data_IF_779958407507
#
_entry.id   IF_779958407507
#
_cell.length_a   1.000
_cell.length_b   1.000
_cell.length_c   1.000
_cell.angle_alpha   90.00
_cell.angle_beta   90.00
_cell.angle_gamma   90.00
#
_symmetry.space_group_name_H-M   'P 1'
#
loop_
_entity.id
_entity.type
_entity.pdbx_description
1 polymer ?
#
# COMPACT_ATOMS: atom_id res chain seq x y z
N UNK A 1 24.96 -3.77 -7.48
CA UNK A 1 23.79 -3.95 -6.30
C UNK A 1 23.18 -5.07 -6.35
N UNK A 2 23.55 -6.16 -7.06
CA UNK A 2 23.24 -7.72 -6.42
C UNK A 2 24.31 -8.54 -6.13
N UNK A 3 25.64 -7.94 -5.52
CA UNK A 3 26.82 -8.86 -5.01
C UNK A 3 26.43 -8.54 -3.60
N UNK A 4 25.38 -8.23 -2.90
CA UNK A 4 25.25 -8.50 -1.47
C UNK A 4 24.04 -9.16 -1.04
N UNK A 5 23.12 -10.32 -2.03
CA UNK A 5 22.32 -11.33 -1.38
C UNK A 5 23.39 -12.80 -2.31
N UNK A 6 23.28 -13.30 -0.80
CA UNK A 6 24.10 -15.06 -0.84
C UNK A 6 23.21 -15.61 -1.63
N UNK A 7 23.57 -16.61 -2.43
CA UNK A 7 23.28 -17.59 -2.82
C UNK A 7 21.88 -17.71 -3.54
N UNK A 8 20.98 -18.66 -4.10
CA UNK A 8 19.52 -18.95 -4.54
C UNK A 8 18.51 -18.38 -3.86
N UNK A 9 17.64 -17.62 -4.11
CA UNK A 9 16.41 -17.46 -3.23
C UNK A 9 15.36 -18.72 -3.75
N UNK A 10 14.63 -19.07 -2.60
CA UNK A 10 13.67 -20.02 -3.01
C UNK A 10 12.42 -18.85 -3.44
N UNK A 11 12.32 -18.12 -2.56
CA UNK A 11 11.27 -17.02 -2.43
C UNK A 11 11.61 -15.72 -2.04
N UNK A 12 11.12 -14.92 -2.77
CA UNK A 12 11.10 -13.01 -2.92
C UNK A 12 9.59 -12.74 -2.47
N UNK A 13 9.52 -11.52 -1.42
CA UNK A 13 8.34 -11.23 -0.97
C UNK A 13 8.68 -9.46 -1.45
N UNK A 14 7.64 -9.02 -1.73
CA UNK A 14 7.55 -7.53 -2.22
C UNK A 14 6.22 -6.85 -1.88
N UNK A 15 6.08 -5.74 -0.92
CA UNK A 15 5.07 -4.63 -0.29
C UNK A 15 5.42 -3.51 -0.64
N UNK A 16 5.42 -3.22 -2.16
CA UNK A 16 5.76 -2.06 -3.01
C UNK A 16 4.78 -0.98 -2.21
N UNK A 17 5.02 0.03 -2.30
CA UNK A 17 4.43 1.47 -1.92
C UNK A 17 3.12 1.80 -2.93
N UNK A 18 2.17 1.63 -1.93
CA UNK A 18 0.73 1.78 -2.80
C UNK A 18 0.16 3.47 -2.96
N UNK A 19 0.98 4.24 -2.49
CA UNK A 19 0.76 5.59 -2.31
C UNK A 19 -0.06 6.36 -3.96
N UNK A 20 0.76 6.36 -3.99
CA UNK A 20 -0.06 6.61 -5.84
C UNK A 20 -0.81 5.25 -6.99
N UNK A 21 -0.85 4.38 -6.13
CA UNK A 21 -1.81 3.04 -6.78
C UNK A 21 -3.40 3.24 -5.76
N UNK A 22 -3.18 3.82 -4.41
CA UNK A 22 -4.61 3.48 -3.90
C UNK A 22 -5.16 4.76 -4.09
N UNK A 23 -6.84 4.59 -3.40
CA UNK A 23 -7.71 5.14 -3.86
C UNK A 23 -7.88 6.96 -3.33
N UNK A 24 -6.76 6.56 -2.07
CA UNK A 24 -6.48 7.74 -0.90
C UNK A 24 -5.31 8.65 -1.26
N UNK A 25 -4.57 8.25 -2.24
CA UNK A 25 -3.33 8.39 -2.83
C UNK A 25 -3.59 9.37 -4.60
N UNK A 26 -2.17 9.92 -4.57
CA UNK A 26 -2.52 10.96 -6.01
C UNK A 26 -2.72 10.30 -7.50
N UNK A 27 -2.97 8.69 -7.42
CA UNK A 27 -3.65 8.11 -8.36
C UNK A 27 -2.24 8.41 -9.66
N UNK A 28 -1.46 8.74 -9.60
CA UNK A 28 -0.25 8.34 -10.53
C UNK A 28 0.28 7.29 -10.98
N UNK A 29 -0.26 5.74 -10.45
CA UNK A 29 -0.15 4.66 -10.74
C UNK A 29 1.86 4.34 -10.68
N UNK A 30 2.25 3.41 -11.43
CA UNK A 30 3.48 2.77 -11.27
C UNK A 30 4.60 3.90 -11.88
N UNK A 31 4.09 4.73 -12.82
CA UNK A 31 4.79 5.94 -12.96
C UNK A 31 5.23 7.09 -12.08
N UNK A 32 4.35 6.81 -10.77
CA UNK A 32 4.89 7.70 -9.49
C UNK A 32 5.50 7.89 -8.88
N UNK A 33 6.06 8.75 -8.39
CA UNK A 33 7.68 8.84 -7.30
C UNK A 33 7.80 7.72 -5.98
N UNK A 34 6.44 7.51 -5.60
CA UNK A 34 5.96 6.79 -4.85
C UNK A 34 5.91 5.00 -4.78
N UNK A 35 5.50 4.76 -6.00
CA UNK A 35 4.60 3.74 -6.36
C UNK A 35 5.93 3.39 -7.51
N UNK A 36 6.57 3.71 -8.25
CA UNK A 36 7.76 3.63 -8.69
C UNK A 36 8.25 2.59 -8.44
N UNK A 37 8.79 2.68 -6.57
CA UNK A 37 9.60 1.43 -6.21
C UNK A 37 9.58 -0.14 -6.94
N UNK A 38 8.50 -0.18 -7.38
CA UNK A 38 7.97 -1.78 -7.97
C UNK A 38 9.63 -1.84 -8.88
N UNK A 39 9.85 -0.60 -9.89
CA UNK A 39 10.77 -0.94 -10.62
C UNK A 39 12.18 -0.88 -10.32
N UNK A 40 12.82 -0.17 -9.00
CA UNK A 40 13.88 -0.34 -8.56
C UNK A 40 14.13 -1.68 -8.19
N UNK A 41 12.92 -2.49 -7.24
CA UNK A 41 12.77 -3.68 -6.70
C UNK A 41 13.00 -4.08 -8.38
N UNK A 42 11.98 -4.43 -8.98
CA UNK A 42 12.38 -5.24 -10.42
C UNK A 42 13.30 -4.90 -11.01
N UNK A 43 14.47 -4.42 -11.39
CA UNK A 43 15.78 -3.83 -11.28
C UNK A 43 16.78 -5.31 -10.48
N UNK A 44 16.50 -5.08 -9.40
CA UNK A 44 17.05 -6.29 -8.35
C UNK A 44 16.65 -7.52 -8.87
N UNK A 45 15.64 -7.63 -8.96
CA UNK A 45 15.00 -9.43 -9.75
C UNK A 45 15.39 -9.82 -10.99
N UNK A 46 15.69 -8.77 -12.39
CA UNK A 46 16.19 -8.96 -13.16
C UNK A 46 17.74 -9.25 -13.31
N UNK A 47 18.32 -8.67 -12.35
CA UNK A 47 19.88 -8.68 -12.06
C UNK A 47 19.91 -10.23 -11.87
N UNK A 48 19.58 -10.54 -10.56
CA UNK A 48 19.38 -12.07 -10.29
C UNK A 48 18.91 -13.15 -11.39
N UNK A 49 17.86 -12.98 -12.19
CA UNK A 49 17.74 -13.66 -13.57
C UNK A 49 18.95 -13.65 -14.36
N UNK A 50 19.44 -12.83 -14.59
CA UNK A 50 20.85 -12.39 -15.31
C UNK A 50 22.34 -13.18 -15.08
N UNK A 51 22.01 -13.27 -13.73
CA UNK A 51 23.38 -14.19 -13.14
C UNK A 51 23.01 -15.15 -12.53
N UNK A 52 21.46 -15.75 -13.32
CA UNK A 52 21.82 -17.36 -12.71
C UNK A 52 20.98 -17.53 -12.09
N UNK A 53 20.39 -16.52 -10.51
CA UNK A 53 20.13 -16.73 -9.45
C UNK A 53 18.64 -16.19 -9.24
N UNK A 54 17.97 -16.48 -10.80
CA UNK A 54 16.41 -15.95 -10.22
C UNK A 54 15.81 -16.77 -9.08
N UNK A 55 14.90 -16.18 -8.13
CA UNK A 55 14.23 -16.45 -7.53
C UNK A 55 12.92 -17.87 -7.96
N UNK A 56 12.89 -18.65 -7.13
CA UNK A 56 12.17 -19.88 -7.87
C UNK A 56 10.66 -19.68 -7.77
N UNK A 57 10.25 -18.25 -6.75
CA UNK A 57 9.15 -17.92 -6.28
C UNK A 57 9.22 -16.74 -6.24
N UNK A 58 7.99 -15.65 -6.79
CA UNK A 58 7.91 -14.43 -6.58
C UNK A 58 6.94 -13.55 -5.89
N UNK A 59 6.55 -13.43 -4.89
CA UNK A 59 5.78 -12.80 -4.13
C UNK A 59 5.35 -11.86 -4.14
N UNK A 60 4.46 -10.68 -4.56
CA UNK A 60 4.01 -9.41 -4.61
C UNK A 60 3.16 -9.15 -4.08
N UNK A 61 2.73 -8.05 -2.97
CA UNK A 61 1.23 -7.76 -1.86
C UNK A 61 1.46 -6.45 -2.37
N UNK A 62 -0.27 -5.68 -2.94
CA UNK A 62 -0.43 -4.71 -3.06
C UNK A 62 -1.92 -4.54 -2.59
N UNK A 63 -2.63 -3.25 -2.42
CA UNK A 63 -3.88 -2.90 -2.76
C UNK A 63 -4.66 -3.52 -3.42
N UNK A 64 -5.65 -3.86 -3.87
CA UNK A 64 -6.86 -3.91 -4.55
C UNK A 64 -7.24 -3.43 -5.91
N UNK A 65 -6.74 -1.83 -5.92
CA UNK A 65 -6.74 -0.97 -6.63
C UNK A 65 -5.68 -1.12 -7.88
N UNK A 66 -4.80 -1.55 -7.71
CA UNK A 66 -3.51 -2.24 -8.43
C UNK A 66 -4.48 -2.93 -9.58
N UNK A 67 -5.70 -3.35 -9.75
CA UNK A 67 -5.88 -4.17 -10.66
C UNK A 67 -6.50 -3.01 -12.14
N UNK A 68 -6.81 -2.03 -11.28
CA UNK A 68 -7.43 -1.25 -12.00
C UNK A 68 -6.71 0.87 -11.92
N UNK A 69 -5.42 0.71 -11.24
CA UNK A 69 -4.72 1.84 -11.45
C UNK A 69 -4.28 2.18 -12.67
N UNK A 70 -4.27 3.89 -12.72
CA UNK A 70 -3.62 4.22 -14.20
C UNK A 70 -4.52 3.74 -15.27
N UNK A 71 -5.55 3.81 -15.09
CA UNK A 71 -6.73 3.86 -16.18
C UNK A 71 -6.69 1.74 -16.31
N UNK A 72 -6.15 1.15 -15.48
CA UNK A 72 -5.73 -0.40 -15.79
C UNK A 72 -4.45 -0.36 -16.45
N UNK A 73 -3.35 -0.07 -16.46
CA UNK A 73 -2.17 -0.21 -17.67
C UNK A 73 -1.30 -0.83 -16.02
N UNK A 74 -1.15 -0.69 -14.97
CA UNK A 74 -0.53 -1.15 -14.00
C UNK A 74 -0.58 -2.85 -13.34
N UNK A 75 -1.96 -3.18 -14.09
CA UNK A 75 -1.35 -4.73 -13.28
C UNK A 75 -0.91 -5.49 -14.55
N UNK A 76 -1.10 -5.10 -16.15
CA UNK A 76 -0.59 -5.83 -17.00
C UNK A 76 0.93 -5.12 -16.96
N UNK A 77 1.74 -4.34 -16.67
CA UNK A 77 2.62 -4.28 -16.85
C UNK A 77 3.42 -4.52 -15.78
N UNK A 78 2.65 -5.10 -14.86
CA UNK A 78 3.86 -5.74 -13.21
C UNK A 78 3.82 -7.15 -13.66
N UNK A 79 2.67 -7.97 -14.69
CA UNK A 79 2.01 -9.29 -14.83
C UNK A 79 2.81 -9.43 -16.12
N UNK A 80 2.71 -8.58 -17.23
CA UNK A 80 3.88 -8.81 -18.35
C UNK A 80 5.86 -8.78 -18.05
N UNK A 81 5.65 -8.14 -17.20
CA UNK A 81 7.20 -7.78 -16.38
C UNK A 81 7.99 -9.42 -16.52
N UNK A 82 7.21 -9.91 -15.39
CA UNK A 82 7.06 -11.13 -14.75
C UNK A 82 7.37 -12.90 -15.42
N UNK A 83 6.30 -12.74 -16.72
CA UNK A 83 5.96 -13.15 -17.64
C UNK A 83 7.48 -13.04 -18.62
N UNK A 84 7.80 -11.54 -19.18
CA UNK A 84 9.04 -11.49 -19.90
C UNK A 84 10.44 -12.08 -18.76
N UNK A 85 10.23 -12.87 -17.85
CA UNK A 85 11.36 -13.01 -16.99
C UNK A 85 11.52 -14.54 -17.10
N UNK A 86 10.21 -14.82 -18.04
CA UNK A 86 10.28 -16.28 -17.54
C UNK A 86 9.57 -17.23 -17.11
N UNK A 87 8.50 -16.45 -15.92
CA UNK A 87 7.62 -16.71 -14.88
C UNK A 87 6.29 -17.12 -15.63
N UNK A 88 5.27 -18.29 -15.01
CA UNK A 88 4.12 -18.08 -15.19
C UNK A 88 3.34 -17.72 -13.82
N UNK A 89 2.49 -16.49 -14.13
CA UNK A 89 1.57 -15.75 -13.36
C UNK A 89 0.65 -16.15 -12.68
N UNK A 90 -0.39 -15.67 -11.20
CA UNK A 90 -0.96 -15.76 -11.25
C UNK A 90 -1.70 -14.80 -9.90
N UNK A 91 -2.60 -14.42 -9.46
CA UNK A 91 -3.08 -13.50 -8.46
C UNK A 91 -4.30 -14.13 -8.32
N UNK A 92 -4.51 -13.55 -6.29
CA UNK A 92 -5.48 -13.52 -5.51
C UNK A 92 -5.44 -12.33 -5.14
N UNK A 93 -7.18 -11.91 -4.96
CA UNK A 93 -7.14 -11.20 -3.83
C UNK A 93 -8.12 -11.92 -2.53
N UNK A 94 -7.30 -11.40 -1.19
CA UNK A 94 -7.75 -12.15 -0.08
C UNK A 94 -8.41 -10.53 0.46
N UNK A 95 -9.64 -10.49 1.61
CA UNK A 95 -9.78 -10.08 2.34
C UNK A 95 -9.17 -10.57 3.76
N UNK A 96 -8.81 -9.92 4.58
CA UNK A 96 -8.69 -10.47 5.86
C UNK A 96 -9.96 -10.58 7.04
N UNK A 97 -11.14 -9.90 6.36
CA UNK A 97 -12.04 -10.59 7.02
C UNK A 97 -13.04 -11.92 6.86
N UNK A 98 -11.79 -12.71 6.13
CA UNK A 98 -12.16 -14.14 6.31
C UNK A 98 -11.23 -14.80 7.39
N UNK A 99 -10.61 -13.85 8.01
CA UNK A 99 -9.80 -14.48 9.29
C UNK A 99 -10.02 -13.73 10.45
N UNK A 100 -10.31 -12.71 10.76
CA UNK A 100 -10.33 -11.12 11.50
C UNK A 100 -11.57 -10.72 11.51
N UNK A 101 -12.38 -9.75 12.08
CA UNK A 101 -13.42 -8.37 12.18
C UNK A 101 -12.96 -7.23 11.66
N UNK A 102 -12.21 -7.51 10.25
CA UNK A 102 -11.73 -6.42 9.85
C UNK A 102 -11.59 -6.72 8.28
N UNK A 103 -12.05 -5.56 7.27
CA UNK A 103 -12.18 -6.10 5.93
C UNK A 103 -10.97 -5.16 5.73
N UNK A 104 -10.06 -5.61 4.81
CA UNK A 104 -9.02 -5.44 4.30
C UNK A 104 -8.39 -6.21 3.16
N UNK A 105 -8.61 -5.82 2.13
CA UNK A 105 -8.87 -6.50 1.02
C UNK A 105 -7.18 -6.24 0.04
N UNK A 106 -6.43 -7.22 -0.30
CA UNK A 106 -5.28 -7.11 -0.76
C UNK A 106 -5.28 -8.02 -2.00
N UNK A 107 -4.17 -7.72 -2.75
CA UNK A 107 -3.75 -8.40 -4.22
C UNK A 107 -2.81 -9.46 -3.82
N UNK A 108 -2.30 -10.49 -4.16
CA UNK A 108 -1.01 -10.95 -4.08
C UNK A 108 -0.86 -11.56 -5.26
N UNK A 109 -0.06 -11.09 -6.20
CA UNK A 109 -0.01 -11.53 -7.68
C UNK A 109 1.15 -12.94 -7.25
N UNK A 110 1.54 -14.14 -7.44
CA UNK A 110 2.13 -15.18 -7.18
C UNK A 110 2.60 -15.52 -8.60
N UNK A 111 3.99 -15.49 -8.83
CA UNK A 111 5.26 -15.97 -9.99
C UNK A 111 5.30 -17.12 -9.45
N UNK A 112 5.68 -18.50 -10.41
CA UNK A 112 6.62 -18.93 -10.78
C UNK A 112 7.20 -19.66 -11.83
N UNK A 113 8.39 -20.26 -11.76
CA UNK A 113 9.70 -20.22 -12.69
C UNK A 113 8.68 -21.19 -14.10
N UNK A 114 8.65 -20.96 -15.28
CA UNK A 114 7.93 -21.55 -15.81
C UNK A 114 8.12 -23.00 -16.29
N UNK A 115 8.91 -23.35 -16.20
CA UNK A 115 9.10 -25.03 -16.26
C UNK A 115 9.06 -25.61 -14.92
N UNK A 116 8.74 -24.92 -14.02
CA UNK A 116 8.31 -26.00 -12.39
C UNK A 116 6.81 -26.47 -12.88
N UNK A 117 7.03 -28.02 -12.35
CA UNK A 117 6.26 -28.99 -12.25
C UNK A 117 5.05 -28.40 -11.04
N UNK A 118 4.00 -27.77 -10.79
CA UNK A 118 3.17 -27.11 -9.78
C UNK A 118 1.93 -28.80 -9.52
N UNK A 119 2.01 -29.10 -8.78
CA UNK A 119 1.16 -29.65 -8.08
C UNK A 119 -0.64 -29.49 -8.41
N UNK A 120 -1.05 -30.31 -8.94
CA UNK A 120 -2.16 -30.33 -10.08
C UNK A 120 -3.87 -29.25 -8.56
N UNK A 121 -3.53 -29.65 -7.33
CA UNK A 121 -4.05 -29.05 -5.72
C UNK A 121 -4.15 -27.62 -5.43
N UNK A 122 -2.97 -27.04 -6.28
CA UNK A 122 -2.60 -25.94 -6.24
C UNK A 122 -2.75 -24.95 -7.67
N UNK A 123 -3.92 -25.61 -8.36
CA UNK A 123 -4.94 -25.12 -9.23
C UNK A 123 -6.10 -24.51 -9.59
N UNK A 124 -6.94 -23.76 -10.35
CA UNK A 124 -8.09 -24.25 -10.22
C UNK A 124 -7.93 -24.15 -12.40
N UNK A 125 -8.99 -24.69 -12.46
CA UNK A 125 -9.14 -24.63 -13.97
C UNK A 125 -10.04 -23.53 -14.58
N UNK A 126 -11.18 -22.80 -13.55
CA UNK A 126 -11.94 -21.77 -14.10
C UNK A 126 -11.50 -21.00 -12.83
N UNK A 127 -11.87 -19.61 -12.52
CA UNK A 127 -11.52 -18.57 -11.74
C UNK A 127 -12.49 -18.49 -10.75
N UNK A 128 -12.05 -18.69 -9.04
CA UNK A 128 -13.27 -19.39 -8.17
C UNK A 128 -13.67 -17.57 -7.89
N UNK A 129 -14.86 -17.56 -7.42
CA UNK A 129 -15.21 -15.95 -6.72
C UNK A 129 -14.67 -15.86 -5.43
N UNK A 130 -14.27 -16.67 -4.34
CA UNK A 130 -13.81 -16.05 -3.28
C UNK A 130 -12.14 -15.52 -3.63
N UNK A 131 -11.78 -15.68 -4.24
CA UNK A 131 -10.45 -15.15 -4.69
C UNK A 131 -9.94 -14.28 -6.21
N UNK A 132 -10.98 -14.75 -6.84
CA UNK A 132 -10.86 -13.98 -8.13
C UNK A 132 -12.20 -13.25 -8.61
N UNK A 133 -11.98 -12.09 -7.89
CA UNK A 133 -13.25 -11.07 -7.96
C UNK A 133 -13.40 -10.69 -9.59
N UNK A 134 -14.22 -10.09 -10.00
CA UNK A 134 -14.83 -9.58 -11.54
C UNK A 134 -14.10 -8.61 -12.20
N UNK A 135 -13.33 -7.91 -11.25
CA UNK A 135 -11.98 -7.04 -11.93
C UNK A 135 -10.92 -7.62 -12.14
N UNK A 136 -10.64 -8.65 -11.34
CA UNK A 136 -9.11 -9.05 -11.71
C UNK A 136 -9.83 -10.27 -13.29
N UNK A 137 -10.49 -10.67 -13.14
CA UNK A 137 -11.06 -11.66 -14.33
C UNK A 137 -10.88 -10.77 -15.36
N UNK A 138 -11.63 -9.81 -15.45
CA UNK A 138 -12.38 -8.83 -16.47
C UNK A 138 -10.10 -8.10 -16.80
N UNK A 139 -9.43 -7.87 -16.18
CA UNK A 139 -7.99 -7.44 -16.09
C UNK A 139 -7.21 -8.59 -16.83
N UNK A 140 -7.62 -9.53 -16.43
CA UNK A 140 -6.90 -10.75 -16.67
C UNK A 140 -7.35 -11.10 -18.64
N UNK A 141 -8.31 -11.11 -18.46
CA UNK A 141 -9.33 -11.02 -20.25
C UNK A 141 -8.41 -10.12 -20.72
N UNK A 142 -8.11 -8.59 -20.35
CA UNK A 142 -7.30 -7.28 -21.06
C UNK A 142 -5.86 -7.87 -21.51
N UNK A 143 -5.29 -8.92 -20.39
CA UNK A 143 -4.04 -9.55 -21.13
C UNK A 143 -3.73 -9.28 -22.24
N UNK A 144 -2.49 -9.18 -22.87
CA UNK A 144 -1.95 -9.76 -24.37
C UNK A 144 -2.12 -11.22 -24.63
N UNK A 145 -1.79 -11.97 -25.62
CA UNK A 145 -2.45 -13.12 -25.12
C UNK A 145 -1.38 -13.83 -25.10
N UNK A 146 -0.08 -13.17 -25.98
CA UNK A 146 1.14 -13.67 -24.96
C UNK A 146 1.24 -14.36 -23.25
N UNK A 147 0.88 -13.05 -22.98
CA UNK A 147 1.48 -13.00 -21.23
C UNK A 147 -0.16 -14.09 -20.82
N UNK A 148 -0.76 -13.96 -21.40
CA UNK A 148 -2.18 -14.80 -20.54
C UNK A 148 -2.18 -16.08 -20.73
N UNK A 149 -1.68 -16.74 -21.95
CA UNK A 149 -0.91 -18.08 -22.07
C UNK A 149 -0.16 -18.56 -20.43
N UNK A 150 0.62 -17.35 -19.70
CA UNK A 150 1.41 -18.01 -18.77
C UNK A 150 0.62 -17.86 -17.31
N UNK A 151 -0.71 -17.42 -17.79
CA UNK A 151 -1.56 -17.13 -16.46
C UNK A 151 -2.37 -18.37 -16.20
N UNK A 152 -2.06 -18.48 -14.69
CA UNK A 152 -2.75 -19.16 -13.76
C UNK A 152 -3.71 -19.24 -12.22
N UNK A 153 -4.67 -20.08 -12.26
CA UNK A 153 -5.66 -19.59 -11.74
C UNK A 153 -5.41 -20.12 -10.25
N UNK A 154 -4.67 -19.45 -9.37
CA UNK A 154 -4.22 -20.19 -7.75
C UNK A 154 -5.80 -20.74 -6.94
N UNK A 155 -5.40 -22.21 -6.44
CA UNK A 155 -6.36 -22.51 -5.58
C UNK A 155 -5.78 -22.12 -4.28
N UNK A 156 -6.71 -21.57 -3.56
CA UNK A 156 -6.33 -21.32 -2.25
C UNK A 156 -7.39 -21.63 -1.19
N UNK A 157 -7.54 -22.64 -0.77
CA UNK A 157 -8.78 -23.17 0.39
C UNK A 157 -9.05 -21.87 1.00
N UNK A 158 -10.59 -21.87 1.07
CA UNK A 158 -11.42 -20.55 1.77
C UNK A 158 -10.63 -21.22 3.67
N UNK A 159 -10.18 -20.31 4.44
CA UNK A 159 -9.89 -20.33 5.71
C UNK A 159 -11.40 -20.97 6.19
N UNK A 160 -11.06 -21.26 7.62
CA UNK A 160 -12.47 -21.85 8.57
C UNK A 160 -12.95 -20.15 9.17
N UNK A 161 -13.48 -20.04 9.21
CA UNK A 161 -14.11 -18.61 9.74
C UNK A 161 -14.11 -18.57 11.03
N UNK A 162 -13.50 -17.77 11.97
CA UNK A 162 -13.24 -17.50 13.14
C UNK A 162 -14.09 -17.16 14.11
N UNK A 163 -15.61 -16.50 13.43
CA UNK A 163 -16.60 -16.46 14.19
C UNK A 163 -16.39 -15.13 14.63
N UNK A 164 -15.16 -14.69 14.87
CA UNK A 164 -14.78 -13.37 15.54
C UNK A 164 -15.30 -11.77 15.64
N UNK A 165 -15.99 -11.38 15.69
CA UNK A 165 -16.75 -10.15 15.94
C UNK A 165 -15.54 -8.75 16.20
N UNK A 166 -16.05 -7.55 15.69
CA UNK A 166 -15.42 -6.74 16.20
C UNK A 166 -15.52 -6.00 17.63
N UNK A 167 -16.68 -6.60 18.17
CA UNK A 167 -16.94 -6.75 20.19
C UNK A 167 -15.58 -7.67 20.51
N UNK A 168 -15.34 -8.63 20.12
CA UNK A 168 -14.67 -9.21 20.44
C UNK A 168 -12.91 -9.36 21.10
N UNK A 169 -12.50 -8.13 20.30
CA UNK A 169 -11.45 -7.69 20.03
C UNK A 169 -11.13 -6.17 20.83
N UNK A 170 -12.19 -5.75 21.43
CA UNK A 170 -12.34 -4.49 21.83
C UNK A 170 -12.00 -4.20 23.33
N UNK A 171 -10.98 -3.53 23.86
CA UNK A 171 -10.64 -3.48 25.21
C UNK A 171 -11.78 -2.62 26.57
N UNK A 172 -12.01 -4.00 27.03
CA UNK A 172 -12.96 -3.74 28.14
C UNK A 172 -12.18 -2.38 28.76
N UNK A 173 -12.93 -1.66 30.29
CA UNK A 173 -12.16 -0.65 31.39
C UNK A 173 -11.48 0.38 30.46
N UNK A 174 -11.87 1.28 29.38
CA UNK A 174 -11.62 2.36 29.28
C UNK A 174 -11.52 3.01 30.29
N UNK A 175 -10.85 4.06 30.70
CA UNK A 175 -11.56 4.83 31.42
C UNK A 175 -12.19 6.00 30.99
N UNK A 176 -13.23 7.12 31.77
CA UNK A 176 -13.83 8.04 30.79
C UNK A 176 -13.57 8.57 30.16
N UNK A 177 -12.05 9.79 30.49
CA UNK A 177 -11.12 10.78 29.58
C UNK A 177 -10.76 9.46 27.87
N UNK A 178 -10.78 8.50 27.85
CA UNK A 178 -10.46 7.97 26.99
C UNK A 178 -11.55 7.89 25.86
N UNK A 179 -12.87 8.53 26.15
CA UNK A 179 -13.78 8.93 25.31
C UNK A 179 -13.91 10.19 25.11
N UNK A 180 -14.67 10.42 23.61
CA UNK A 180 -15.22 11.78 23.18
C UNK A 180 -16.46 11.96 23.98
N UNK A 181 -16.49 13.33 24.09
CA UNK A 181 -17.33 14.25 24.97
C UNK A 181 -19.22 13.87 23.95
N UNK A 182 -19.88 13.79 24.37
CA UNK A 182 -21.04 13.84 23.78
C UNK A 182 -21.49 15.22 22.45
N UNK A 183 -20.77 16.02 22.78
CA UNK A 183 -20.37 17.33 21.59
C UNK A 183 -19.56 17.15 20.70
N UNK A 184 -18.44 16.00 20.49
CA UNK A 184 -17.90 15.10 19.59
C UNK A 184 -18.34 14.60 18.71
N UNK A 185 -19.37 13.13 19.41
CA UNK A 185 -20.14 12.31 18.83
C UNK A 185 -21.18 12.97 18.29
N UNK A 186 -21.67 13.74 18.83
CA UNK A 186 -22.77 14.53 18.04
C UNK A 186 -22.43 15.26 17.01
N UNK A 187 -20.79 15.59 16.81
CA UNK A 187 -20.21 15.93 15.46
C UNK A 187 -19.94 15.30 14.92
N UNK A 188 -19.97 14.01 15.17
CA UNK A 188 -19.58 12.76 14.36
C UNK A 188 -20.95 12.37 13.15
N UNK A 189 -22.07 12.10 14.00
CA UNK A 189 -23.09 11.56 14.04
C UNK A 189 -23.67 12.72 12.56
N UNK A 190 -23.81 14.16 12.98
CA UNK A 190 -23.95 14.87 12.21
C UNK A 190 -23.70 14.82 10.75
N UNK A 191 -22.37 14.00 10.70
CA UNK A 191 -21.62 14.34 9.88
C UNK A 191 -21.72 13.09 8.99
N UNK A 192 -22.90 11.90 9.52
CA UNK A 192 -23.24 10.72 8.70
C UNK A 192 -24.32 10.88 7.43
N UNK A 193 -24.31 10.72 6.42
CA UNK A 193 -25.36 10.59 5.17
C UNK A 193 -26.29 9.73 5.68
N UNK A 194 -27.81 9.48 5.27
CA UNK A 194 -28.80 9.41 5.72
C UNK A 194 -28.90 7.58 5.78
N UNK A 195 -28.30 7.35 4.97
CA UNK A 195 -27.69 5.54 4.47
C UNK A 195 -27.01 4.82 6.13
N UNK A 196 -26.31 5.65 6.41
CA UNK A 196 -25.37 5.54 8.30
C UNK A 196 -26.15 5.65 9.13
N UNK A 197 -27.16 7.06 9.01
CA UNK A 197 -27.94 6.91 10.29
C UNK A 197 -29.15 6.01 10.57
N UNK A 198 -29.73 5.42 8.78
CA UNK A 198 -30.51 4.10 8.99
C UNK A 198 -29.96 2.95 9.34
N UNK A 199 -28.43 2.92 9.84
CA UNK A 199 -27.83 1.98 10.30
C UNK A 199 -27.35 2.14 11.96
N UNK A 200 -27.36 3.13 12.44
CA UNK A 200 -27.14 3.56 13.43
C UNK A 200 -28.49 3.41 14.16
N UNK A 201 -29.71 4.02 13.63
CA UNK A 201 -30.98 3.36 14.76
C UNK A 201 -31.18 2.38 14.12
N UNK A 202 -30.80 1.57 13.35
CA UNK A 202 -30.62 0.13 13.89
C UNK A 202 -30.16 -0.58 14.46
N UNK A 203 -28.93 0.35 15.14
CA UNK A 203 -28.14 -0.71 15.87
C UNK A 203 -28.98 0.10 17.16
N UNK A 204 -29.40 1.21 17.65
CA UNK A 204 -29.96 1.42 18.57
C UNK A 204 -31.71 0.86 19.19
N UNK A 205 -32.00 -0.08 18.13
CA UNK A 205 -33.41 -0.75 17.87
C UNK A 205 -32.83 -1.98 18.05
N UNK A 206 -31.76 -2.50 17.92
CA UNK A 206 -30.92 -3.48 18.09
C UNK A 206 -31.15 -4.63 19.29
N UNK A 207 -31.98 -4.29 20.43
CA UNK A 207 -32.43 -4.65 21.64
C UNK A 207 -31.00 -4.94 22.43
N UNK A 208 -29.87 -4.83 22.05
CA UNK A 208 -28.34 -5.33 22.83
C UNK A 208 -27.19 -4.28 22.40
N UNK A 209 -26.04 -4.13 22.95
CA UNK A 209 -25.07 -3.26 23.13
C UNK A 209 -24.59 -3.91 21.59
N UNK A 210 -24.25 -3.21 20.18
CA UNK A 210 -23.11 -2.85 18.94
C UNK A 210 -22.16 -2.33 19.22
N UNK A 211 -21.56 -2.78 18.07
CA UNK A 211 -20.21 -2.37 18.44
C UNK A 211 -19.85 -2.17 16.75
N UNK A 212 -19.98 -0.56 15.98
CA UNK A 212 -19.05 -0.74 15.18
C UNK A 212 -17.86 0.42 15.09
N UNK A 213 -17.68 1.08 13.00
CA UNK A 213 -16.77 1.67 13.13
C UNK A 213 -16.88 2.81 12.44
N UNK A 214 -16.55 4.07 12.59
CA UNK A 214 -16.54 5.19 11.99
C UNK A 214 -15.36 5.54 10.95
N UNK A 215 -15.80 6.10 9.71
CA UNK A 215 -14.69 5.73 8.73
C UNK A 215 -14.91 7.50 8.33
N UNK A 216 -13.85 8.24 8.41
CA UNK A 216 -13.93 9.83 7.90
C UNK A 216 -13.44 10.03 6.57
N UNK A 217 -14.32 10.37 5.59
CA UNK A 217 -14.12 10.18 4.19
C UNK A 217 -14.24 12.00 3.65
N UNK A 218 -13.05 12.84 3.16
CA UNK A 218 -13.33 13.81 2.53
C UNK A 218 -13.40 13.86 0.68
N UNK A 219 -14.68 14.30 0.82
CA UNK A 219 -15.11 14.87 -0.76
C UNK A 219 -14.85 16.18 -0.96
N UNK A 220 -13.56 16.62 -2.26
CA UNK A 220 -14.00 17.63 -2.85
C UNK A 220 -14.80 17.93 -3.62
N UNK A 221 -15.77 18.83 -3.75
CA UNK A 221 -16.85 19.35 -4.14
C UNK A 221 -16.38 20.41 -5.17
N UNK A 222 -17.31 21.04 -5.69
CA UNK A 222 -17.50 22.56 -6.54
C UNK A 222 -17.28 23.70 -5.79
N UNK A 223 -18.30 23.40 -4.60
CA UNK A 223 -18.11 23.94 -3.28
C UNK A 223 -17.56 24.46 -2.18
N UNK A 224 -16.73 23.43 -1.90
CA UNK A 224 -15.11 23.11 -0.86
C UNK A 224 -15.66 21.56 -0.84
N UNK A 225 -14.88 21.62 0.75
CA UNK A 225 -14.22 19.97 1.13
C UNK A 225 -15.49 19.55 1.94
N UNK A 226 -16.44 18.69 1.35
CA UNK A 226 -16.99 18.06 3.05
C UNK A 226 -16.46 16.74 3.66
N UNK A 227 -16.98 16.84 4.68
CA UNK A 227 -15.87 15.81 5.26
C UNK A 227 -17.56 14.90 6.11
N UNK A 228 -17.56 13.59 5.68
CA UNK A 228 -18.51 12.57 5.99
C UNK A 228 -17.88 11.09 6.95
N UNK A 229 -18.43 10.83 7.90
CA UNK A 229 -18.47 9.81 8.75
C UNK A 229 -19.20 8.71 8.04
N UNK A 230 -18.56 7.77 7.71
CA UNK A 230 -18.93 6.67 6.86
C UNK A 230 -19.17 5.32 8.25
N UNK A 231 -20.26 4.82 7.98
CA UNK A 231 -20.79 3.98 9.44
C UNK A 231 -20.90 2.27 8.90
N UNK A 232 -20.05 1.92 10.18
CA UNK A 232 -20.17 -0.16 9.44
C UNK A 232 -20.41 -0.63 11.12
N UNK A 233 -21.72 -1.16 11.03
CA UNK A 233 -22.23 -1.64 11.86
C UNK A 233 -22.31 -3.70 11.58
N UNK A 234 -21.97 -4.41 10.86
CA UNK A 234 -21.89 -5.44 10.60
C UNK A 234 -20.54 -5.98 11.51
N UNK A 235 -19.83 -5.62 12.62
CA UNK A 235 -19.09 -6.28 13.18
C UNK A 235 -18.31 -6.55 12.72
N UNK A 236 -17.62 -5.84 11.81
CA UNK A 236 -16.83 -5.58 11.13
C UNK A 236 -15.86 -4.42 11.16
N UNK A 237 -14.66 -4.34 11.50
CA UNK A 237 -14.12 -3.15 11.54
C UNK A 237 -13.78 -2.51 10.15
N UNK A 238 -13.58 -1.88 9.50
CA UNK A 238 -13.08 -0.55 7.75
C UNK A 238 -11.42 -0.74 8.39
N UNK A 239 -11.15 -0.89 6.84
CA UNK A 239 -9.31 -0.95 6.85
C UNK A 239 -8.72 -0.33 7.64
N UNK A 240 -7.62 -0.29 8.25
CA UNK A 240 -6.96 0.23 9.61
C UNK A 240 -5.94 1.05 8.10
N UNK A 241 -5.90 2.42 8.19
CA UNK A 241 -5.08 3.59 7.45
C UNK A 241 -3.93 4.04 7.94
N UNK A 242 -2.67 4.50 7.40
CA UNK A 242 -2.46 5.43 8.18
C UNK A 242 -2.56 6.32 8.80
N UNK A 243 -1.88 6.84 9.97
CA UNK A 243 -2.76 8.34 10.32
C UNK A 243 -2.11 9.24 9.44
N UNK A 244 -3.31 10.37 8.73
CA UNK A 244 -2.65 11.73 7.97
C UNK A 244 -3.78 12.56 8.88
N UNK A 245 -3.15 12.95 10.12
CA UNK A 245 -3.51 14.10 11.16
C UNK A 245 -4.49 12.79 11.85
N UNK A 246 -5.70 13.59 12.54
CA UNK A 246 -6.72 13.24 13.28
C UNK A 246 -7.69 12.89 12.19
N UNK A 247 -7.67 13.45 10.92
CA UNK A 247 -8.59 12.91 10.15
C UNK A 247 -8.86 11.22 9.40
N UNK A 248 -7.40 10.62 10.18
CA UNK A 248 -7.24 9.19 9.45
C UNK A 248 -7.12 8.12 10.70
N UNK A 249 -7.77 8.81 11.93
CA UNK A 249 -7.93 7.92 13.67
C UNK A 249 -9.07 7.31 13.18
N UNK A 250 -8.61 5.93 13.42
CA UNK A 250 -9.40 4.48 13.50
C UNK A 250 -10.57 5.41 14.90
N UNK A 251 -12.18 5.33 14.35
CA UNK A 251 -13.13 5.55 15.37
C UNK A 251 -14.15 4.39 15.67
N UNK A 252 -14.16 3.53 17.02
CA UNK A 252 -15.12 2.81 17.74
C UNK A 252 -16.79 3.89 17.76
N UNK A 253 -17.64 3.06 17.46
CA UNK A 253 -18.98 3.46 17.81
C UNK A 253 -19.95 2.48 18.87
N UNK A 254 -20.45 2.57 19.77
CA UNK A 254 -21.02 1.89 20.88
C UNK A 254 -22.39 2.48 20.77
N UNK A 255 -23.06 1.33 20.80
CA UNK A 255 -24.45 2.01 20.67
C UNK A 255 -25.31 0.84 22.03
N UNK A 256 -25.96 1.86 22.59
CA UNK A 256 -26.51 0.44 23.45
C UNK A 256 -28.07 1.28 24.04
N UNK A 257 -29.26 0.95 22.90
CA UNK A 257 -30.51 1.65 23.03
C UNK A 257 -30.23 3.56 21.99
N UNK A 258 -30.45 4.52 23.03
CA UNK A 258 -30.35 5.60 23.14
C UNK A 258 -28.67 6.02 23.31
N UNK A 259 -28.30 5.53 23.60
CA UNK A 259 -27.05 5.93 24.68
C UNK A 259 -25.99 5.27 23.06
N UNK A 260 -25.22 6.64 22.67
CA UNK A 260 -24.64 6.34 21.57
C UNK A 260 -22.83 7.42 22.12
N UNK A 261 -21.66 6.75 21.89
CA UNK A 261 -20.57 7.00 22.38
C UNK A 261 -19.26 6.74 21.27
N UNK A 262 -18.17 7.22 21.06
CA UNK A 262 -17.47 7.01 20.43
C UNK A 262 -16.21 7.50 21.64
N UNK A 263 -15.43 6.33 20.26
CA UNK A 263 -13.94 6.80 21.06
C UNK A 263 -12.82 6.38 19.99
N UNK A 264 -11.66 7.23 19.75
CA UNK A 264 -10.16 6.27 19.11
C UNK A 264 -10.28 4.95 19.41
N UNK A 265 -10.02 3.85 18.44
CA UNK A 265 -8.74 2.80 18.32
C UNK A 265 -7.96 2.98 19.10
N UNK A 266 -7.61 1.87 20.04
CA UNK A 266 -6.88 1.32 20.70
C UNK A 266 -5.53 1.04 19.32
N UNK A 267 -3.88 1.05 20.34
CA UNK A 267 -3.07 0.28 19.58
C UNK A 267 -3.48 -1.25 19.86
N UNK A 268 -3.80 -1.55 21.08
CA UNK A 268 -4.17 -2.91 21.45
C UNK A 268 -5.21 -3.37 20.43
N UNK A 269 -6.36 -2.33 20.37
CA UNK A 269 -7.39 -2.91 19.30
C UNK A 269 -6.99 -3.16 17.92
N UNK A 270 -5.77 -2.45 17.05
CA UNK A 270 -5.90 -2.07 15.98
C UNK A 270 -4.79 -3.31 15.54
N UNK A 271 -3.60 -3.72 17.02
CA UNK A 271 -2.93 -5.34 17.02
C UNK A 271 -3.77 -6.42 16.99
N UNK A 272 -4.84 -6.48 17.94
CA UNK A 272 -5.62 -7.73 17.53
C UNK A 272 -6.92 -7.49 16.01
N UNK A 273 -6.95 -6.55 15.48
CA UNK A 273 -7.44 -6.05 14.12
C UNK A 273 -6.37 -6.96 13.12
N UNK A 274 -5.03 -6.94 13.13
CA UNK A 274 -3.92 -7.08 12.40
C UNK A 274 -3.57 -8.97 12.62
N UNK A 275 -4.17 -9.36 13.36
CA UNK A 275 -3.71 -10.58 13.94
C UNK A 275 -2.66 -10.75 14.36
N UNK A 276 -1.78 -10.02 15.19
CA UNK A 276 -0.80 -9.69 16.35
C UNK A 276 -0.79 -10.64 17.83
N UNK A 277 -0.03 -11.31 17.89
CA UNK A 277 0.13 -11.59 18.97
C UNK A 277 0.02 -10.65 20.38
N UNK A 278 -0.49 -10.90 21.46
CA UNK A 278 -0.58 -10.20 22.70
C UNK A 278 0.99 -9.66 22.65
N UNK A 279 1.82 -10.32 22.89
CA UNK A 279 3.42 -10.49 22.97
C UNK A 279 4.15 -9.39 21.98
N UNK A 280 3.67 -9.06 21.39
CA UNK A 280 3.75 -7.94 20.07
C UNK A 280 4.51 -6.77 20.90
N UNK A 281 5.69 -6.42 20.80
CA UNK A 281 5.97 -4.75 21.05
C UNK A 281 5.38 -3.88 20.44
N UNK A 282 4.56 -3.19 20.21
CA UNK A 282 3.92 -1.89 19.55
C UNK A 282 5.03 -0.77 19.43
N UNK A 283 5.03 0.50 18.72
CA UNK A 283 5.89 1.76 18.95
C UNK A 283 5.07 2.45 20.31
N UNK A 284 5.71 2.83 20.69
CA UNK A 284 5.24 3.79 22.04
C UNK A 284 4.16 4.82 21.55
N UNK A 285 3.76 5.22 20.00
CA UNK A 285 3.04 6.58 19.75
C UNK A 285 2.06 5.73 18.44
N UNK A 286 0.64 6.43 18.85
CA UNK A 286 -0.11 5.86 17.88
C UNK A 286 -0.63 5.98 16.57
N UNK A 287 0.47 7.14 16.23
CA UNK A 287 0.92 7.23 14.69
C UNK A 287 1.81 6.33 14.25
N UNK A 288 2.83 6.20 14.61
CA UNK A 288 3.90 4.97 14.95
C UNK A 288 3.26 3.63 14.36
N UNK A 289 2.78 3.28 15.00
CA UNK A 289 1.83 1.82 15.54
C UNK A 289 0.72 2.03 14.90
N UNK A 290 -0.36 2.55 13.95
CA UNK A 290 -1.39 2.70 13.29
C UNK A 290 -0.41 3.25 11.95
N UNK A 291 0.36 3.59 11.62
CA UNK A 291 1.69 3.34 10.52
C UNK A 291 1.46 2.29 9.70
N UNK A 292 2.52 1.16 10.92
CA UNK A 292 2.40 -0.08 10.92
C UNK A 292 1.17 -0.93 10.26
N UNK A 293 0.39 -0.56 10.98
CA UNK A 293 -1.16 -1.52 10.43
C UNK A 293 -1.62 -1.04 9.61
N UNK A 294 -1.47 0.20 8.84
CA UNK A 294 -1.49 1.00 7.78
C UNK A 294 -0.94 0.40 6.69
N UNK A 295 0.19 0.23 6.39
CA UNK A 295 1.30 -0.40 5.44
C UNK A 295 1.52 -1.96 5.72
N UNK A 296 1.09 -2.77 6.82
CA UNK A 296 1.25 -4.14 6.64
C UNK A 296 0.36 -4.87 6.12
N UNK A 297 0.60 -6.33 6.42
CA UNK A 297 -0.20 -7.18 5.75
C UNK A 297 -0.75 -7.64 7.35
N UNK A 298 -2.02 -8.06 7.72
CA UNK A 298 -2.78 -9.14 8.54
C UNK A 298 -1.81 -10.43 8.31
N UNK A 299 -1.64 -10.72 9.74
CA UNK A 299 -0.75 -12.14 10.15
C UNK A 299 -1.52 -12.84 9.74
N UNK A 300 -2.59 -13.74 10.07
CA UNK A 300 -3.48 -14.81 9.46
C UNK A 300 -3.58 -15.15 8.19
N UNK A 301 -3.97 -14.08 7.07
CA UNK A 301 -3.69 -13.82 5.34
C UNK A 301 -2.04 -14.55 5.23
N UNK A 302 -1.40 -13.42 5.77
CA UNK A 302 0.12 -14.32 5.38
C UNK A 302 0.63 -15.69 5.78
N UNK A 303 -0.01 -16.02 6.92
CA UNK A 303 0.12 -17.51 7.52
C UNK A 303 -0.52 -18.09 6.22
N UNK A 304 -1.82 -18.07 5.73
CA UNK A 304 -2.68 -18.96 5.24
C UNK A 304 -2.15 -19.21 4.06
N UNK A 305 -1.87 -17.99 3.58
CA UNK A 305 -1.39 -17.58 1.94
C UNK A 305 0.17 -18.58 1.80
N UNK A 306 0.94 -18.21 2.91
CA UNK A 306 2.20 -18.96 3.18
C UNK A 306 2.16 -20.40 2.92
N UNK A 307 1.07 -21.36 3.73
CA UNK A 307 1.14 -22.73 4.18
C UNK A 307 0.55 -23.59 3.19
N UNK A 308 -0.21 -22.54 2.78
CA UNK A 308 -1.45 -23.35 1.38
C UNK A 308 -0.89 -23.17 -0.04
N UNK A 309 -0.13 -22.44 -0.11
CA UNK A 309 0.29 -21.74 -1.68
C UNK A 309 2.17 -21.82 -2.19
N UNK A 310 2.63 -20.77 -1.02
CA UNK A 310 3.98 -20.46 -1.28
C UNK A 310 4.94 -21.25 -0.49
N UNK A 311 4.94 -21.92 0.33
CA UNK A 311 5.71 -23.28 1.34
C UNK A 311 5.73 -24.07 0.15
N UNK A 312 4.52 -24.49 -0.80
CA UNK A 312 4.65 -26.11 -1.74
C UNK A 312 5.13 -25.12 -3.21
N UNK A 313 5.18 -24.47 -3.22
CA UNK A 313 5.47 -23.64 -4.48
C UNK A 313 6.95 -23.38 -4.54
N UNK A 314 7.37 -23.16 -3.44
CA UNK A 314 8.91 -22.47 -3.18
C UNK A 314 9.55 -24.18 -3.05
N UNK A 315 9.24 -25.19 -2.48
CA UNK A 315 9.64 -26.64 -2.47
C UNK A 315 9.78 -27.40 -3.66
N UNK A 316 8.81 -26.90 -4.28
CA UNK A 316 8.60 -27.41 -5.95
C UNK A 316 9.78 -26.57 -6.71
N UNK A 317 9.81 -25.38 -6.82
CA UNK A 317 10.80 -24.54 -7.07
C UNK A 317 12.41 -24.69 -6.62
N UNK A 318 12.71 -25.57 -5.50
CA UNK A 318 14.04 -25.99 -5.23
C UNK A 318 15.42 -25.68 -6.19
N UNK A 319 15.12 -26.56 -6.99
CA UNK A 319 15.80 -27.44 -7.99
C UNK A 319 15.58 -26.43 -9.35
N UNK A 320 14.80 -25.44 -9.43
CA UNK A 320 14.38 -24.82 -10.66
C UNK A 320 15.93 -23.39 -10.74
N UNK A 321 16.72 -24.17 -11.72
CA UNK A 321 17.29 -22.58 -12.40
C UNK A 321 16.97 -22.17 -14.00
N UNK A 322 16.81 -20.46 -14.07
CA UNK A 322 16.75 -20.10 -15.08
C UNK A 322 17.44 -20.79 -16.38
N UNK A 323 17.18 -21.13 -17.64
CA UNK A 323 17.93 -21.44 -18.72
C UNK A 323 18.80 -20.12 -18.91
N UNK A 324 19.91 -19.71 -18.74
CA UNK A 324 20.46 -18.51 -19.72
C UNK A 324 19.65 -17.94 -20.44
N UNK A 325 18.97 -16.33 -20.27
CA UNK A 325 18.20 -15.84 -21.44
C UNK A 325 18.89 -15.22 -22.01
N UNK A 326 19.02 -15.70 -23.34
CA UNK A 326 19.83 -14.83 -24.51
C UNK A 326 18.92 -14.55 -25.16
N UNK A 327 17.60 -14.70 -24.72
CA UNK A 327 16.18 -14.14 -25.87
C UNK A 327 15.53 -13.03 -25.07
N UNK A 328 16.01 -12.14 -23.56
CA UNK A 328 15.41 -11.40 -23.23
C UNK A 328 15.77 -9.99 -23.39
N UNK A 329 17.20 -10.28 -24.33
CA UNK A 329 17.34 -8.70 -24.52
C UNK A 329 17.30 -7.81 -25.79
N UNK A 330 15.88 -8.23 -26.19
CA UNK A 330 14.81 -7.45 -27.43
C UNK A 330 14.01 -6.72 -27.53
N UNK A 331 12.82 -7.09 -25.95
CA UNK A 331 11.86 -6.21 -26.21
C UNK A 331 11.60 -5.19 -25.09
N UNK A 332 12.78 -5.66 -23.99
CA UNK A 332 12.68 -4.48 -23.18
C UNK A 332 13.33 -3.04 -23.57
N UNK A 333 14.21 -3.30 -24.36
CA UNK A 333 15.03 -2.18 -25.14
C UNK A 333 14.01 -1.75 -26.01
N UNK A 334 13.31 -2.28 -26.58
CA UNK A 334 12.47 -1.29 -27.57
C UNK A 334 11.21 -0.56 -26.77
N UNK A 335 10.85 -0.79 -25.63
CA UNK A 335 9.84 -0.20 -24.77
C UNK A 335 10.31 1.27 -24.11
N UNK A 336 11.24 0.53 -23.41
CA UNK A 336 12.03 1.82 -23.25
C UNK A 336 12.62 3.08 -23.99
N UNK A 337 13.03 2.64 -25.15
CA UNK A 337 12.93 3.43 -26.78
C UNK A 337 11.77 4.35 -26.82
N UNK A 338 10.86 3.61 -26.72
CA UNK A 338 9.16 3.76 -27.27
C UNK A 338 8.42 4.97 -26.13
N UNK A 339 9.02 5.07 -24.93
CA UNK A 339 9.02 5.80 -23.67
C UNK A 339 10.23 7.01 -23.43
N UNK A 340 11.23 6.83 -23.97
CA UNK A 340 12.17 7.86 -23.54
C UNK A 340 12.55 8.35 -25.30
N UNK A 341 12.43 9.06 -26.02
CA UNK A 341 12.71 9.60 -27.84
C UNK A 341 14.34 10.10 -27.15
N UNK A 342 14.87 9.60 -26.98
CA UNK A 342 16.77 10.07 -27.52
C UNK A 342 17.04 10.67 -28.20
N UNK A 343 16.22 11.29 -29.00
CA UNK A 343 16.41 12.86 -29.39
C UNK A 343 16.28 14.34 -28.73
N UNK A 344 17.07 14.31 -28.48
CA UNK A 344 16.96 15.77 -27.28
C UNK A 344 15.92 16.84 -27.27
N UNK A 345 14.48 16.85 -26.93
CA UNK A 345 13.57 17.40 -26.63
C UNK A 345 12.52 17.08 -25.74
N UNK A 346 13.48 17.82 -24.48
CA UNK A 346 12.58 17.26 -23.08
C UNK A 346 10.93 17.94 -23.14
N UNK A 347 9.97 17.27 -23.27
CA UNK A 347 8.36 17.70 -23.65
C UNK A 347 8.15 18.37 -22.49
N UNK A 348 8.04 19.67 -22.43
CA UNK A 348 7.42 20.22 -21.21
C UNK A 348 6.04 19.91 -20.79
N UNK A 349 5.33 19.07 -19.91
CA UNK A 349 4.54 19.01 -19.88
C UNK A 349 4.20 20.22 -18.67
N UNK A 350 3.46 21.25 -18.88
CA UNK A 350 2.81 22.24 -18.50
C UNK A 350 2.21 21.81 -17.06
N UNK A 351 3.41 21.83 -15.67
CA UNK A 351 2.53 22.00 -14.41
C UNK A 351 1.19 22.77 -14.21
N UNK A 352 -0.18 22.26 -14.12
CA UNK A 352 -0.77 23.15 -13.52
C UNK A 352 -0.83 24.05 -12.29
N UNK A 353 -0.62 25.64 -12.77
CA UNK A 353 -0.35 26.50 -12.07
C UNK A 353 -1.11 26.16 -10.77
N UNK A 354 -0.25 26.23 -9.53
CA UNK A 354 -0.62 26.44 -8.02
C UNK A 354 -0.40 28.01 -7.81
N UNK A 355 -1.15 28.60 -7.44
CA UNK A 355 -1.45 30.15 -7.23
C UNK A 355 -0.24 30.26 -6.45
N UNK A 356 1.12 31.15 -6.68
CA UNK A 356 2.17 31.13 -6.09
C UNK A 356 3.82 30.88 -6.51
N UNK A 357 3.59 30.10 -7.56
CA UNK A 357 4.89 30.06 -7.73
C UNK A 357 5.36 30.11 -9.36
N UNK A 358 5.55 30.55 -10.06
CA UNK A 358 6.26 31.42 -11.35
C UNK A 358 7.67 30.71 -11.09
N UNK A 359 7.56 30.19 -12.12
CA UNK A 359 8.80 29.24 -12.76
C UNK A 359 8.96 27.71 -12.98
N UNK A 360 9.46 27.38 -13.40
CA UNK A 360 9.95 25.37 -13.71
C UNK A 360 10.60 25.11 -12.52
N UNK A 361 9.93 24.82 -11.19
CA UNK A 361 10.76 24.51 -10.02
C UNK A 361 10.57 22.92 -10.37
N UNK A 362 11.81 22.10 -10.66
CA UNK A 362 12.04 20.98 -10.10
C UNK A 362 12.28 20.07 -8.79
N UNK A 363 10.79 19.71 -8.02
CA UNK A 363 11.04 19.17 -6.66
C UNK A 363 12.16 18.18 -7.08
N UNK A 364 13.09 17.98 -5.81
CA UNK A 364 14.17 16.88 -5.86
C UNK A 364 13.58 16.21 -4.66
N UNK A 365 13.46 15.20 -4.46
CA UNK A 365 13.52 14.42 -2.88
C UNK A 365 14.88 13.48 -2.50
N UNK A 366 15.23 13.40 -1.28
CA UNK A 366 16.32 12.98 -0.50
C UNK A 366 15.70 11.70 0.10
N UNK A 367 16.16 10.36 -0.39
CA UNK A 367 15.66 9.33 0.55
C UNK A 367 17.09 9.40 0.94
N UNK A 368 16.67 9.16 3.14
CA UNK A 368 18.16 9.13 3.90
C UNK A 368 17.70 7.97 4.61
N UNK A 369 18.70 6.67 5.06
CA UNK A 369 18.55 6.11 6.06
C UNK A 369 18.28 6.44 7.42
N UNK A 370 16.93 5.42 8.32
CA UNK A 370 16.81 6.29 9.50
C UNK A 370 17.74 6.90 10.44
N UNK A 371 19.10 6.31 10.50
CA UNK A 371 20.22 6.89 11.35
C UNK A 371 20.46 7.64 10.73
N UNK A 372 20.57 8.27 9.29
CA UNK A 372 21.53 8.67 8.32
C UNK A 372 20.45 10.44 8.78
N UNK A 373 19.17 10.23 8.35
CA UNK A 373 18.23 11.16 8.68
C UNK A 373 18.41 11.75 10.23
N UNK A 374 18.91 11.00 11.13
CA UNK A 374 18.79 11.65 12.66
C UNK A 374 20.20 12.39 12.64
N UNK A 375 20.91 11.97 12.09
CA UNK A 375 22.45 12.41 12.07
C UNK A 375 22.70 14.04 11.43
N UNK A 376 22.33 14.11 10.39
CA UNK A 376 21.70 15.07 9.75
C UNK A 376 20.41 16.10 10.30
N UNK A 377 19.81 15.64 10.98
CA UNK A 377 18.67 16.28 11.94
C UNK A 377 19.00 16.98 13.09
N UNK A 378 20.25 16.33 13.64
CA UNK A 378 20.65 16.84 14.57
C UNK A 378 22.09 17.40 14.30
N UNK A 379 22.74 17.47 13.20
CA UNK A 379 23.88 18.81 12.53
C UNK A 379 23.00 19.92 12.23
N UNK A 380 21.76 19.60 11.94
CA UNK A 380 21.09 21.05 11.86
C UNK A 380 20.81 21.94 12.71
N UNK A 381 20.44 21.05 13.79
CA UNK A 381 19.83 21.75 15.16
C UNK A 381 21.60 22.60 15.55
N UNK A 382 22.54 21.61 15.90
CA UNK A 382 23.72 22.13 16.28
C UNK A 382 24.47 23.57 15.62
N UNK A 383 24.01 23.53 14.57
CA UNK A 383 23.99 24.52 13.50
C UNK A 383 23.36 25.75 13.48
N UNK A 384 22.21 25.35 14.07
CA UNK A 384 20.61 26.02 14.11
C UNK A 384 20.39 26.49 13.14
N UNK A 385 20.61 25.84 12.08
CA UNK A 385 19.85 25.97 10.19
C UNK A 385 18.81 24.61 10.68
N UNK A 386 17.69 24.98 9.19
CA UNK A 386 16.84 23.89 8.92
C UNK A 386 17.52 23.17 7.98
N UNK A 387 16.61 21.33 8.19
CA UNK A 387 17.31 20.67 7.29
C UNK A 387 17.32 20.71 5.95
N UNK A 388 16.51 21.31 5.42
CA UNK A 388 16.86 21.81 3.94
C UNK A 388 18.04 22.79 3.47
N UNK A 389 18.28 23.69 4.80
CA UNK A 389 18.97 24.56 4.51
C UNK A 389 20.59 23.92 4.65
N UNK A 390 20.55 22.94 5.24
CA UNK A 390 21.90 22.31 5.95
C UNK A 390 21.97 21.33 4.21
N UNK A 391 21.23 21.09 3.71
CA UNK A 391 21.44 20.24 2.69
C UNK A 391 21.67 21.07 1.33
N UNK A 392 20.96 22.55 1.23
CA UNK A 392 21.32 23.39 0.35
C UNK A 392 23.10 23.67 0.42
N UNK A 393 23.08 24.03 1.45
CA UNK A 393 24.79 24.57 1.91
C UNK A 393 25.57 23.25 1.19
N UNK A 394 25.49 22.28 1.88
CA UNK A 394 25.92 21.00 1.01
C UNK A 394 26.22 20.90 -0.35
N UNK A 395 25.16 21.07 -1.13
CA UNK A 395 24.95 21.05 -2.37
C UNK A 395 25.91 21.92 -3.20
N UNK A 396 25.49 23.30 -2.41
CA UNK A 396 26.62 24.81 -2.79
C UNK A 396 28.06 24.23 -2.85
N UNK A 397 28.54 23.61 -1.38
CA UNK A 397 29.55 23.45 -1.30
C UNK A 397 30.31 22.55 -2.52
N UNK A 398 29.45 21.48 -2.63
CA UNK A 398 30.15 20.30 -3.99
C UNK A 398 29.39 21.14 -5.63
N UNK A 399 29.12 21.80 -5.52
CA UNK A 399 29.19 22.45 -6.93
C UNK A 399 30.12 23.38 -7.16
N UNK A 400 30.60 24.38 -6.02
CA UNK A 400 32.03 25.17 -5.90
C UNK A 400 33.04 24.41 -6.00
N UNK A 401 32.70 23.60 -5.71
CA UNK A 401 34.32 22.03 -5.85
C UNK A 401 34.19 21.64 -7.10
N UNK A 402 33.16 21.78 -7.89
CA UNK A 402 33.22 21.01 -9.15
C UNK A 402 32.80 22.60 -9.98
N UNK A 403 33.59 24.00 -9.49
CA UNK A 403 33.70 25.08 -10.85
C UNK A 403 32.08 25.43 -10.96
N UNK A 404 30.86 24.73 -10.38
CA UNK A 404 29.22 25.19 -10.96
C UNK A 404 29.11 26.38 -10.13
N UNK A 405 28.20 26.97 -10.63
CA UNK A 405 27.26 28.24 -9.84
C UNK A 405 26.49 27.69 -8.75
N UNK A 406 26.43 28.24 -7.83
CA UNK A 406 25.10 27.71 -6.80
C UNK A 406 24.21 27.47 -7.19
N UNK A 407 23.01 26.75 -6.19
CA UNK A 407 21.68 26.66 -6.22
C UNK A 407 21.00 27.63 -6.25
N UNK A 408 20.43 28.33 -7.40
CA UNK A 408 19.30 29.26 -7.17
C UNK A 408 18.16 29.03 -6.26
N UNK A 409 18.10 29.80 -4.86
CA UNK A 409 17.09 29.81 -3.81
C UNK A 409 15.53 30.49 -4.30
N UNK A 410 14.65 29.76 -4.27
CA UNK A 410 13.35 29.98 -4.59
C UNK A 410 12.96 31.00 -3.16
N UNK A 411 13.24 32.26 -3.39
CA UNK A 411 12.56 33.36 -2.26
C UNK A 411 11.11 33.61 -1.89
N UNK A 412 10.17 32.27 -0.76
CA UNK A 412 8.97 32.71 -1.02
C UNK A 412 9.07 34.85 -0.92
N UNK A 413 8.44 35.47 -1.38
CA UNK A 413 7.72 37.00 -0.93
C UNK A 413 6.90 36.36 -0.23
N UNK A 414 7.14 36.95 1.33
CA UNK A 414 6.69 36.78 2.51
C UNK A 414 5.73 38.12 2.33
N UNK A 415 4.18 37.89 2.63
CA UNK A 415 2.88 38.74 2.80
C UNK A 415 3.73 39.62 3.88
N UNK A 416 3.97 40.78 3.34
CA UNK A 416 4.15 42.28 4.22
C UNK A 416 2.76 42.06 5.67
N UNK A 417 3.02 41.78 6.58
CA UNK A 417 2.60 41.84 7.75
C UNK A 417 2.07 43.59 7.58
N UNK A 418 0.81 44.22 7.14
CA UNK A 418 0.86 45.39 7.24
C UNK A 418 0.60 46.06 8.93
N UNK A 419 0.86 46.77 8.99
CA UNK A 419 0.64 47.45 10.33
C UNK A 419 -0.33 48.16 10.96
#
# INVERSE_FOLDING_TARGET
MGSGIPGVLDLTWASFPCQNVSVAGTRSGLDGAASGAFWPFWKVIRQLVEDGRAPGVIALENVRHLIVSNGGSDFPAVVGALVDAGYRVGALVVDAALFLPHSRKRIFIVAIGHEVDIAPELLVAEPVSAFHPPDLRRAVEALPPAVRKRWLWWNLPEPTPSGTKLRDVVEPGIPEGGWHTEAETAGLVAQMDPRDLVRLDGARTSGKPEVGTIYMRSRDRVNGRSRRANVRMDGIASCLLMPNGRMSSQILLFVDGDLVRTRYMTPTEGARLMGLPESYVLPRTYNATFGIFGDGVAVPVVRHLAAQLLEPLADAARSWRPRTVAAVRNVAADRVRGVVGLDGEISQRKVKDRPGIKGTTVGTTLYLLPGESKRLRRLALDLDVSLHELLMRGADRLLAENGQRPVERYRAIGKARGA
#
